data_IF_399350229993
#
_entry.id   IF_399350229993
#
_cell.length_a   1.000
_cell.length_b   1.000
_cell.length_c   1.000
_cell.angle_alpha   90.00
_cell.angle_beta   90.00
_cell.angle_gamma   90.00
#
_symmetry.space_group_name_H-M   'P 1'
#
loop_
_entity.id
_entity.type
_entity.pdbx_description
1 polymer ?
#
# COMPACT_ATOMS: atom_id res chain seq x y z
N UNK A 1 12.55 24.32 18.51
CA UNK A 1 13.71 23.21 17.96
C UNK A 1 12.92 22.14 18.46
N UNK A 2 12.70 20.96 17.86
CA UNK A 2 12.20 19.52 17.55
C UNK A 2 12.81 18.82 18.18
N UNK A 3 12.75 17.98 19.53
CA UNK A 3 13.76 17.40 20.23
C UNK A 3 13.88 15.59 19.05
N UNK A 4 14.86 15.63 18.40
CA UNK A 4 14.43 14.48 17.56
C UNK A 4 15.32 13.04 17.96
N UNK A 5 14.80 12.66 19.07
CA UNK A 5 15.53 11.89 19.81
C UNK A 5 14.63 10.70 20.65
N UNK A 6 13.14 10.77 20.10
CA UNK A 6 12.39 9.54 20.63
C UNK A 6 11.49 9.02 19.11
N UNK A 7 12.15 8.43 18.97
CA UNK A 7 11.00 7.69 17.83
C UNK A 7 10.44 6.52 18.62
N UNK A 8 9.25 6.81 18.81
CA UNK A 8 8.13 6.26 19.76
C UNK A 8 7.55 5.56 18.59
N UNK A 9 7.66 4.48 18.70
CA UNK A 9 6.82 3.19 17.75
C UNK A 9 5.73 3.01 17.98
N UNK A 10 3.93 3.75 17.00
CA UNK A 10 3.09 3.54 17.93
C UNK A 10 2.48 2.61 16.72
N UNK A 11 2.76 2.10 16.12
CA UNK A 11 2.18 0.35 14.86
C UNK A 11 3.76 -0.28 14.99
N UNK A 12 3.03 -1.05 15.95
CA UNK A 12 3.89 -2.59 15.63
C UNK A 12 3.29 -3.41 14.55
N UNK A 13 3.99 -3.64 13.54
CA UNK A 13 4.01 -4.61 12.12
C UNK A 13 3.84 -6.28 12.58
N UNK A 14 2.50 -6.95 12.31
CA UNK A 14 2.47 -8.29 12.73
C UNK A 14 2.23 -8.70 11.52
N UNK A 15 1.87 -8.45 10.52
CA UNK A 15 1.86 -9.02 8.82
C UNK A 15 2.60 -8.36 7.87
N UNK A 16 3.30 -8.79 7.16
CA UNK A 16 3.55 -8.18 5.95
C UNK A 16 3.68 -9.33 4.58
N UNK A 17 2.67 -9.32 3.60
CA UNK A 17 2.67 -10.14 2.22
C UNK A 17 2.18 -8.93 1.18
N UNK A 18 2.73 -10.27 -0.32
CA UNK A 18 2.09 -9.27 -1.53
C UNK A 18 1.32 -10.92 -1.74
N UNK A 19 0.37 -10.18 -1.87
CA UNK A 19 -0.93 -11.07 -3.20
C UNK A 19 -1.37 -9.99 -3.76
N UNK A 20 -1.21 -11.07 -5.14
CA UNK A 20 -2.09 -10.54 -6.41
C UNK A 20 -1.33 -9.58 -7.10
N UNK A 21 -0.01 -9.34 -6.53
CA UNK A 21 0.38 -7.43 -7.52
C UNK A 21 0.74 -6.68 -6.77
N UNK A 22 -0.51 -6.63 -5.29
CA UNK A 22 -0.56 -5.93 -3.83
C UNK A 22 0.34 -6.23 -2.84
N UNK A 23 0.87 -4.97 -1.99
CA UNK A 23 1.39 -5.22 -0.76
C UNK A 23 0.60 -5.29 0.57
N UNK A 24 0.36 -5.83 1.54
CA UNK A 24 -0.16 -5.62 2.55
C UNK A 24 0.51 -5.67 3.87
N UNK A 25 0.52 -4.99 4.54
CA UNK A 25 1.00 -4.42 6.15
C UNK A 25 -0.40 -4.48 7.36
N UNK A 26 -0.38 -5.78 7.82
CA UNK A 26 -1.18 -5.45 8.94
C UNK A 26 -0.02 -5.56 10.55
N UNK A 27 -1.05 -3.77 11.05
CA UNK A 27 0.12 -3.53 12.06
C UNK A 27 -1.28 -3.38 13.05
N UNK A 28 -0.41 -3.39 14.26
CA UNK A 28 -1.13 -3.45 15.62
C UNK A 28 -1.10 -2.22 16.52
N UNK A 29 -1.92 -1.76 17.08
CA UNK A 29 -1.48 -0.12 17.59
C UNK A 29 -0.99 -0.13 19.35
N UNK A 30 0.20 0.09 19.73
CA UNK A 30 1.16 -0.04 20.69
C UNK A 30 0.42 0.21 21.79
N UNK A 31 -0.86 0.96 22.22
CA UNK A 31 -1.87 1.45 23.16
C UNK A 31 -2.80 0.23 23.41
N UNK A 32 -3.43 0.63 22.22
CA UNK A 32 -5.07 0.45 22.47
C UNK A 32 -5.24 -1.15 21.85
N UNK A 33 -4.40 -1.70 20.75
CA UNK A 33 -4.59 -3.06 20.52
C UNK A 33 -5.36 -3.30 18.90
N UNK A 34 -5.84 -2.13 18.84
CA UNK A 34 -6.51 -1.89 17.42
C UNK A 34 -5.47 -1.99 16.56
N UNK A 35 -6.02 -3.11 15.10
CA UNK A 35 -5.61 -3.61 14.18
C UNK A 35 -5.88 -2.51 12.55
N UNK A 36 -5.15 -1.90 11.71
CA UNK A 36 -4.81 -1.13 10.36
C UNK A 36 -3.84 -2.34 9.59
N UNK A 37 -4.58 -2.44 8.37
CA UNK A 37 -4.19 -2.88 7.12
C UNK A 37 -3.88 -1.63 6.13
N UNK A 38 -2.95 -1.33 5.88
CA UNK A 38 -2.39 -1.16 4.40
C UNK A 38 -2.37 -2.12 3.69
N UNK A 39 -2.78 -1.26 2.41
CA UNK A 39 -2.83 -2.13 0.90
C UNK A 39 -2.69 -1.41 0.14
N UNK A 40 -1.85 -1.50 -0.71
CA UNK A 40 -0.70 -0.60 -1.90
C UNK A 40 -0.26 -1.36 -2.95
N UNK A 41 -1.31 -1.25 -3.82
CA UNK A 41 -1.38 -1.79 -5.52
C UNK A 41 -0.40 -0.48 -6.53
N UNK A 42 0.69 -0.87 -7.22
CA UNK A 42 1.42 -0.23 -8.24
C UNK A 42 1.40 -0.87 -9.59
N UNK A 43 0.54 0.04 -10.45
CA UNK A 43 0.51 -0.29 -12.18
C UNK A 43 1.06 0.69 -12.85
N UNK A 44 2.35 0.30 -13.83
CA UNK A 44 3.54 1.03 -14.22
C UNK A 44 2.76 0.86 -15.70
N UNK A 45 2.53 1.95 -16.78
CA UNK A 45 1.84 1.39 -17.94
C UNK A 45 2.30 1.36 -19.01
N UNK A 46 3.63 0.64 -19.04
CA UNK A 46 4.66 -0.12 -19.97
C UNK A 46 5.25 -0.66 -19.65
N UNK A 47 5.71 -1.66 -20.97
CA UNK A 47 6.55 -2.65 -20.71
C UNK A 47 8.00 -2.71 -19.40
N UNK A 48 7.81 -3.75 -18.48
CA UNK A 48 8.82 -3.17 -17.17
C UNK A 48 8.78 -4.90 -16.59
N UNK A 49 10.08 -4.47 -15.94
CA UNK A 49 10.47 -5.99 -15.17
C UNK A 49 9.67 -5.40 -13.50
N UNK A 50 8.94 -6.39 -12.86
CA UNK A 50 8.30 -5.82 -11.51
C UNK A 50 8.89 -7.19 -10.58
N UNK A 51 9.42 -6.34 -9.52
CA UNK A 51 9.87 -7.44 -8.24
C UNK A 51 9.47 -7.00 -7.03
N UNK A 52 9.18 -8.13 -6.40
CA UNK A 52 8.65 -7.07 -4.87
C UNK A 52 9.57 -7.79 -3.36
N UNK A 53 10.33 -6.83 -2.75
CA UNK A 53 10.94 -6.75 -1.50
C UNK A 53 10.36 -6.72 -0.02
N UNK A 54 10.40 -7.91 0.80
CA UNK A 54 9.65 -8.12 2.21
C UNK A 54 11.00 -7.84 2.79
N UNK A 55 10.91 -6.77 3.80
CA UNK A 55 12.34 -6.89 4.22
C UNK A 55 12.10 -5.81 5.62
N UNK A 56 12.02 -6.33 7.08
CA UNK A 56 12.21 -5.70 8.13
C UNK A 56 10.75 -4.95 8.72
N UNK A 57 9.66 -5.83 7.84
CA UNK A 57 8.27 -5.27 8.01
C UNK A 57 7.95 -3.87 6.94
N UNK A 58 8.75 -3.40 6.05
CA UNK A 58 8.63 -3.01 4.76
C UNK A 58 8.06 -3.51 3.86
N UNK A 59 7.32 -3.25 2.79
CA UNK A 59 7.34 -3.76 1.17
C UNK A 59 7.57 -2.83 0.33
N UNK A 60 8.85 -3.22 -0.36
CA UNK A 60 9.07 -2.77 -1.61
C UNK A 60 8.30 -2.96 -3.16
N UNK A 61 7.65 -2.05 -3.56
CA UNK A 61 7.65 -2.67 -5.09
C UNK A 61 8.25 -1.66 -6.22
N UNK A 62 9.34 -2.56 -6.54
CA UNK A 62 10.33 -2.02 -7.56
C UNK A 62 10.23 -2.10 -9.22
N UNK A 63 10.51 -1.91 -9.48
CA UNK A 63 9.98 -1.39 -11.20
C UNK A 63 10.97 -1.20 -12.04
N UNK A 64 11.10 -2.05 -12.80
CA UNK A 64 13.06 -1.75 -14.08
C UNK A 64 12.39 -1.65 -15.60
N UNK A 65 12.21 -0.05 -16.05
CA UNK A 65 11.72 -0.03 -17.26
C UNK A 65 12.72 0.89 -17.81
N UNK A 66 12.82 1.20 -19.16
CA UNK A 66 13.58 1.74 -20.26
C UNK A 66 12.28 2.62 -20.54
N UNK A 67 13.25 3.93 -20.44
CA UNK A 67 12.63 5.44 -20.75
C UNK A 67 13.71 5.96 -21.61
N UNK A 68 12.82 7.05 -22.75
CA UNK A 68 12.81 7.48 -23.59
C UNK A 68 12.62 8.75 -23.93
N UNK A 69 13.68 9.78 -24.54
CA UNK A 69 13.09 11.30 -24.27
C UNK A 69 12.26 11.86 -24.70
N UNK A 70 11.46 12.34 -24.47
CA UNK A 70 10.06 13.16 -25.10
C UNK A 70 9.06 11.74 -24.11
N UNK A 71 8.98 11.03 -24.01
CA UNK A 71 8.03 9.59 -23.56
C UNK A 71 7.61 10.25 -22.27
N UNK A 72 6.03 9.89 -22.18
CA UNK A 72 5.22 9.90 -20.98
C UNK A 72 5.27 8.47 -20.52
N UNK A 73 5.79 8.32 -19.32
CA UNK A 73 5.38 6.98 -18.16
C UNK A 73 4.00 7.99 -17.13
N UNK A 74 3.47 6.33 -16.96
CA UNK A 74 2.67 6.64 -16.06
C UNK A 74 2.68 5.39 -14.87
N UNK A 75 2.47 6.18 -13.92
CA UNK A 75 2.46 4.83 -12.63
C UNK A 75 1.17 5.48 -11.95
N UNK A 76 0.66 4.42 -11.77
CA UNK A 76 -0.76 4.60 -10.59
C UNK A 76 -0.36 3.86 -9.12
N UNK A 77 -0.45 4.42 -8.14
CA UNK A 77 -0.15 4.26 -7.09
C UNK A 77 -1.90 4.32 -6.13
N UNK A 78 -2.48 3.00 -5.85
CA UNK A 78 -3.19 2.75 -5.42
C UNK A 78 -3.13 2.74 -3.95
N UNK A 79 -3.70 2.90 -3.33
CA UNK A 79 -3.70 2.92 -1.44
C UNK A 79 -4.62 2.90 -0.96
N UNK A 80 -4.87 1.56 0.01
CA UNK A 80 -6.38 1.54 1.09
C UNK A 80 -6.07 1.20 2.19
N UNK A 81 -6.66 1.91 2.92
CA UNK A 81 -6.46 1.78 4.29
C UNK A 81 -7.69 1.36 5.33
N UNK A 82 -7.75 0.24 6.25
CA UNK A 82 -8.40 -1.00 6.81
C UNK A 82 -8.12 -0.61 7.80
N UNK A 83 -9.33 0.19 8.91
CA UNK A 83 -9.00 -0.37 10.68
C UNK A 83 -10.20 -1.02 11.13
N UNK A 84 -10.01 -2.19 12.52
CA UNK A 84 -10.40 -2.94 12.94
C UNK A 84 -11.43 -2.47 13.95
N UNK A 85 -11.89 -0.77 13.80
CA UNK A 85 -13.02 -0.56 14.70
C UNK A 85 -13.74 -0.12 13.48
N UNK A 86 -13.77 -0.28 12.68
CA UNK A 86 -14.98 -0.65 11.32
C UNK A 86 -15.08 -2.10 11.09
N UNK A 87 -13.96 -2.67 10.53
CA UNK A 87 -14.03 -3.83 10.43
C UNK A 87 -13.01 -4.95 10.81
N UNK A 88 -13.73 -5.80 11.46
CA UNK A 88 -13.12 -6.59 12.41
C UNK A 88 -11.64 -7.51 11.56
N UNK A 89 -12.22 -7.89 10.93
CA UNK A 89 -10.74 -8.22 9.50
C UNK A 89 -10.72 -7.10 8.84
N UNK A 90 -10.00 -6.09 9.13
CA UNK A 90 -9.06 -5.05 8.65
C UNK A 90 -8.60 -5.81 6.96
N UNK A 91 -7.99 -6.56 7.16
CA UNK A 91 -7.06 -7.09 6.14
C UNK A 91 -7.86 -7.82 4.83
N UNK A 92 -9.05 -8.54 5.37
CA UNK A 92 -9.79 -9.02 4.40
C UNK A 92 -10.61 -7.84 3.58
N UNK A 93 -10.46 -6.55 4.78
CA UNK A 93 -11.47 -5.43 4.03
C UNK A 93 -10.21 -4.88 2.77
N UNK A 94 -9.23 -4.29 3.54
CA UNK A 94 -8.31 -3.74 2.46
C UNK A 94 -8.45 -4.59 0.93
N UNK A 95 -8.38 -5.50 1.11
CA UNK A 95 -8.59 -6.53 -0.16
C UNK A 95 -10.07 -6.26 -1.14
N UNK A 96 -11.04 -6.12 -0.60
CA UNK A 96 -12.18 -5.83 -0.84
C UNK A 96 -12.03 -4.69 -1.30
N UNK A 97 -11.38 -3.64 -0.50
CA UNK A 97 -11.88 -2.12 -1.06
C UNK A 97 -10.20 -2.14 -2.60
N UNK A 98 -9.41 -2.74 -2.00
CA UNK A 98 -8.32 -2.82 -3.60
C UNK A 98 -9.15 -3.55 -4.57
N UNK A 99 -9.66 -4.23 -4.73
CA UNK A 99 -10.80 -4.69 -5.81
C UNK A 99 -11.55 -3.85 -6.29
N UNK A 100 -12.37 -2.78 -5.70
CA UNK A 100 -13.46 -2.13 -6.13
C UNK A 100 -12.69 -1.00 -6.73
N UNK A 101 -11.67 -0.49 -5.96
CA UNK A 101 -10.71 0.48 -6.01
C UNK A 101 -10.06 0.86 -7.89
N UNK A 102 -9.80 -0.79 -8.31
CA UNK A 102 -9.39 -0.92 -8.98
C UNK A 102 -10.17 -1.13 -10.38
N UNK A 103 -11.88 -1.90 -10.56
CA UNK A 103 -12.84 -2.13 -10.67
C UNK A 103 -12.85 -0.66 -11.89
N UNK A 104 -12.66 0.64 -11.02
CA UNK A 104 -13.14 2.19 -11.56
C UNK A 104 -12.14 2.48 -12.60
N UNK A 105 -12.11 3.29 -13.59
CA UNK A 105 -11.11 4.00 -13.85
C UNK A 105 -10.54 5.16 -13.34
N UNK A 106 -9.25 6.05 -13.00
CA UNK A 106 -9.07 6.51 -12.30
C UNK A 106 -9.46 7.74 -12.45
N UNK A 107 -10.16 8.41 -13.52
CA UNK A 107 -10.90 9.54 -13.83
C UNK A 107 -12.11 9.56 -13.59
N UNK A 108 -12.82 8.46 -13.43
CA UNK A 108 -14.10 8.19 -12.51
C UNK A 108 -13.61 8.30 -10.84
N UNK A 109 -12.62 8.22 -10.16
CA UNK A 109 -12.04 8.29 -8.72
C UNK A 109 -12.22 9.84 -8.63
N UNK A 110 -11.37 10.38 -9.60
CA UNK A 110 -11.40 12.19 -9.24
C UNK A 110 -12.34 12.96 -9.87
N UNK A 111 -13.77 12.66 -10.30
CA UNK A 111 -15.09 13.56 -10.38
C UNK A 111 -15.16 13.69 -9.18
N UNK A 112 -15.54 15.12 -9.13
CA UNK A 112 -16.10 15.88 -7.66
C UNK A 112 -17.51 15.99 -7.82
#
# INVERSE_FOLDING_TARGET
PRLANECIQYLIPLNCEIKEGASYITSRTSKSGLEVCSCVKNQLFQEHQQEFIIDNHDAICQFVTRAQPGQKIRLIKYAVFCDSIRYPDCRRQAEIEMKQALAVDLGELYKK
#
